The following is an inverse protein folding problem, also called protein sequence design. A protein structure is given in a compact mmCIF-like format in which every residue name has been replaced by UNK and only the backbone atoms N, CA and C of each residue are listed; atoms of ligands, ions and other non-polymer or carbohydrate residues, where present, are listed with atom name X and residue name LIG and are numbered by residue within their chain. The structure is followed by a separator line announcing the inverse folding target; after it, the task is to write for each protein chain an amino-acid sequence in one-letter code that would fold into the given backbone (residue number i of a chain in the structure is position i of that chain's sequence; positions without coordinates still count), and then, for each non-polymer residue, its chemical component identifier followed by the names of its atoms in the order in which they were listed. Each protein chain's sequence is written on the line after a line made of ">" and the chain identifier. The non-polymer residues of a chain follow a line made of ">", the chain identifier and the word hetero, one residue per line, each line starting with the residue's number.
data_IF_890716678374
#
_entry.id   IF_890716678374
#
_cell.length_a   1.000
_cell.length_b   1.000
_cell.length_c   1.000
_cell.angle_alpha   90.00
_cell.angle_beta   90.00
_cell.angle_gamma   90.00
#
_symmetry.space_group_name_H-M   'P 1'
#
loop_
_entity.id
_entity.type
_entity.pdbx_description
1 polymer ?
#
# COMPACT_ATOMS: atom_id res chain seq x y z
N UNK A 1 -17.78 -2.64 9.88
CA UNK A 1 -16.84 -1.60 8.63
C UNK A 1 -15.82 -0.75 9.23
N UNK A 2 -14.84 -0.91 8.58
CA UNK A 2 -13.19 -0.52 8.26
C UNK A 2 -13.20 1.39 8.78
N UNK A 3 -12.44 1.90 9.59
CA UNK A 3 -12.34 3.12 10.21
C UNK A 3 -11.88 3.77 9.41
N UNK A 4 -12.24 5.11 8.96
CA UNK A 4 -11.79 5.97 7.77
C UNK A 4 -12.01 7.80 8.19
N UNK A 5 -10.89 8.66 7.17
CA UNK A 5 -10.99 9.59 7.66
C UNK A 5 -11.54 10.19 6.20
N UNK A 6 -12.16 11.82 6.38
CA UNK A 6 -12.68 12.12 4.79
C UNK A 6 -12.50 13.99 5.03
N UNK A 7 -11.89 14.18 3.62
CA UNK A 7 -11.78 15.42 4.00
C UNK A 7 -12.32 16.26 2.03
N UNK A 8 -13.30 16.40 2.64
CA UNK A 8 -13.91 17.03 1.39
C UNK A 8 -14.06 18.53 0.91
N UNK A 9 -13.30 18.30 -0.50
CA UNK A 9 -13.34 19.25 -1.45
C UNK A 9 -14.42 19.71 -1.73
N UNK A 10 -15.09 19.45 -2.69
CA UNK A 10 -16.49 19.75 -2.86
C UNK A 10 -17.82 18.39 -3.18
N UNK A 11 -18.81 18.98 -3.62
CA UNK A 11 -19.83 18.01 -4.25
C UNK A 11 -19.29 17.02 -5.47
N UNK A 12 -19.36 18.06 -6.88
CA UNK A 12 -18.56 17.55 -7.38
C UNK A 12 -17.38 16.84 -8.03
N UNK A 13 -16.23 17.42 -6.52
CA UNK A 13 -14.79 16.73 -6.75
C UNK A 13 -14.30 14.95 -6.90
N UNK A 14 -13.87 15.16 -7.69
CA UNK A 14 -13.69 13.56 -7.91
C UNK A 14 -12.82 12.94 -6.34
N UNK A 15 -12.80 11.35 -6.02
CA UNK A 15 -12.62 11.03 -5.03
C UNK A 15 -11.07 10.17 -5.48
N UNK A 16 -10.31 10.33 -4.22
CA UNK A 16 -9.10 9.96 -4.27
C UNK A 16 -9.11 8.99 -2.73
N UNK A 17 -8.88 7.54 -2.83
CA UNK A 17 -8.80 7.17 -1.92
C UNK A 17 -7.42 6.11 -1.52
N UNK A 18 -6.60 6.88 -0.20
CA UNK A 18 -5.70 6.02 0.09
C UNK A 18 -5.53 4.95 0.83
N UNK A 19 -4.99 3.89 0.43
CA UNK A 19 -4.71 2.59 1.19
C UNK A 19 -2.83 2.69 1.70
N UNK A 20 -2.79 2.52 2.61
CA UNK A 20 -1.24 1.72 4.05
C UNK A 20 -1.40 0.50 3.25
N UNK A 21 0.22 0.41 3.79
CA UNK A 21 1.33 -0.39 3.89
C UNK A 21 0.67 -1.25 5.20
N UNK A 22 1.35 -2.71 5.09
CA UNK A 22 1.55 -3.59 6.49
C UNK A 22 2.32 -2.75 7.76
N UNK A 23 1.85 -2.96 8.49
CA UNK A 23 1.86 -2.14 9.77
C UNK A 23 1.68 -0.58 10.14
N UNK A 24 0.85 -0.22 8.44
CA UNK A 24 0.78 1.52 8.38
C UNK A 24 -0.67 1.82 9.42
N UNK A 25 -0.97 3.09 8.95
CA UNK A 25 -1.77 3.89 9.07
C UNK A 25 -2.49 4.68 8.01
N UNK A 26 -3.67 5.23 8.19
CA UNK A 26 -3.76 6.25 7.66
C UNK A 26 -3.23 7.42 7.61
N UNK A 27 -2.56 7.20 8.46
CA UNK A 27 -1.15 8.50 9.34
C UNK A 27 -0.36 8.94 8.32
N UNK A 28 -0.07 7.76 7.62
CA UNK A 28 1.28 7.36 6.63
C UNK A 28 1.50 8.53 5.84
N UNK A 29 -0.34 9.08 5.39
CA UNK A 29 -0.44 9.98 4.20
C UNK A 29 -0.32 11.51 4.70
N UNK A 30 0.28 12.12 5.65
CA UNK A 30 0.12 13.51 6.17
C UNK A 30 0.65 14.04 5.64
N UNK A 31 1.48 13.72 4.61
CA UNK A 31 2.60 14.95 4.27
C UNK A 31 1.78 14.86 2.43
N UNK A 32 0.63 14.16 2.19
CA UNK A 32 -0.18 13.95 0.96
C UNK A 32 -1.41 14.59 1.29
N UNK A 33 -2.19 15.12 2.37
CA UNK A 33 -3.38 15.61 2.87
C UNK A 33 -3.32 16.87 2.22
N UNK A 34 -2.67 18.27 2.34
CA UNK A 34 -2.73 18.98 1.95
C UNK A 34 -3.10 19.57 0.24
N UNK A 35 -1.75 18.97 -0.15
CA UNK A 35 -1.18 18.62 -1.43
C UNK A 35 -3.17 18.07 -2.48
N UNK A 36 -3.63 17.47 -2.07
CA UNK A 36 -4.71 16.55 -2.72
C UNK A 36 -5.92 17.02 -2.06
N UNK A 37 -5.93 17.28 -0.82
CA UNK A 37 -7.62 18.39 -0.77
C UNK A 37 -7.28 19.50 -1.78
N UNK A 38 -6.58 19.93 -2.04
CA UNK A 38 -6.99 21.04 -2.96
C UNK A 38 -7.77 20.59 -3.89
N UNK A 39 -7.34 19.75 -4.95
CA UNK A 39 -8.32 19.61 -6.01
C UNK A 39 -9.43 18.01 -5.66
N UNK A 40 -9.19 17.13 -4.85
CA UNK A 40 -9.92 16.03 -4.75
C UNK A 40 -10.78 15.92 -3.45
N UNK A 41 -11.76 15.00 -3.16
CA UNK A 41 -12.20 14.50 -1.82
C UNK A 41 -11.05 13.49 -1.88
N UNK A 42 -11.10 13.22 -0.57
CA UNK A 42 -9.77 12.16 0.41
C UNK A 42 -10.24 11.43 0.66
N UNK A 43 -10.24 10.47 0.84
CA UNK A 43 -10.50 9.35 1.69
C UNK A 43 -9.61 8.60 2.20
N UNK A 44 -9.24 8.30 3.59
CA UNK A 44 -7.99 7.74 4.21
C UNK A 44 -8.70 6.41 4.79
N UNK A 45 -8.06 4.99 4.45
CA UNK A 45 -8.84 4.30 5.34
C UNK A 45 -7.73 3.62 5.89
N UNK A 46 -8.10 2.98 7.41
CA UNK A 46 -7.35 1.95 8.14
C UNK A 46 -8.12 0.65 7.91
N UNK A 47 -6.83 -0.08 7.35
CA UNK A 47 -7.41 -2.07 7.04
C UNK A 47 -7.50 -2.67 8.78
N UNK A 48 -7.74 -3.87 8.36
CA UNK A 48 -8.45 -4.66 9.38
C UNK A 48 -6.73 -4.30 10.35
N UNK A 49 -7.23 -4.64 11.76
CA UNK A 49 -6.27 -4.65 12.53
C UNK A 49 -5.40 -3.36 12.57
N UNK A 50 -5.44 -2.02 11.73
CA UNK A 50 -4.73 -1.40 12.05
C UNK A 50 -4.78 -0.02 12.55
N UNK A 51 -4.38 1.12 12.66
CA UNK A 51 -4.83 2.71 13.63
C UNK A 51 -6.16 2.50 13.78
N UNK A 52 -6.91 2.93 13.75
CA UNK A 52 -7.93 2.85 14.39
C UNK A 52 -9.13 1.70 14.26
N UNK A 53 -9.16 1.16 12.92
CA UNK A 53 -9.64 -0.18 13.03
C UNK A 53 -9.11 -1.27 13.97
N UNK A 54 -7.88 -1.09 14.72
CA UNK A 54 -7.59 -2.44 15.94
C UNK A 54 -8.76 -2.99 16.67
N UNK A 55 -8.60 -4.18 16.68
CA UNK A 55 -9.47 -4.86 17.43
C UNK A 55 -11.03 -4.96 16.81
N UNK A 56 -11.14 -4.26 15.72
CA UNK A 56 -12.71 -4.60 15.46
C UNK A 56 -12.96 -5.86 14.50
N UNK A 57 -11.89 -6.82 14.14
CA UNK A 57 -12.42 -7.97 13.48
C UNK A 57 -11.33 -9.05 13.97
N UNK A 58 -11.45 -8.66 15.82
CA UNK A 58 -11.16 -9.49 16.92
C UNK A 58 -11.67 -11.26 16.77
N UNK A 59 -12.99 -11.39 16.01
CA UNK A 59 -14.09 -12.35 16.29
C UNK A 59 -12.94 -13.43 14.81
N UNK A 60 -13.10 -12.44 13.85
CA UNK A 60 -12.96 -13.02 12.03
C UNK A 60 -11.67 -13.72 12.04
N UNK A 61 -12.37 -15.21 11.49
CA UNK A 61 -11.68 -16.32 11.24
C UNK A 61 -10.56 -16.11 9.84
N UNK A 62 -11.28 -16.02 9.22
CA UNK A 62 -10.64 -15.69 7.78
C UNK A 62 -9.89 -14.14 7.26
N UNK A 63 -8.79 -14.47 6.74
CA UNK A 63 -7.69 -13.08 6.45
C UNK A 63 -7.17 -13.70 5.11
N UNK A 64 -8.05 -13.21 4.29
CA UNK A 64 -7.51 -12.86 3.00
C UNK A 64 -7.21 -11.43 2.34
N UNK A 65 -6.61 -11.47 0.90
CA UNK A 65 -6.49 -10.19 0.12
C UNK A 65 -7.98 -9.83 -0.52
N UNK A 66 -8.38 -10.69 -0.56
CA UNK A 66 -10.23 -10.98 -1.32
C UNK A 66 -11.09 -10.21 0.19
N UNK A 67 -10.89 -10.81 0.86
CA UNK A 67 -11.73 -10.11 2.51
C UNK A 67 -11.27 -8.89 2.75
N UNK A 68 -10.10 -8.22 2.77
CA UNK A 68 -9.31 -7.07 2.80
C UNK A 68 -9.90 -5.70 1.97
N UNK A 69 -9.88 -6.19 0.92
CA UNK A 69 -10.50 -5.50 -0.32
C UNK A 69 -12.03 -5.49 0.00
N UNK A 70 -12.83 -6.48 -0.17
CA UNK A 70 -14.27 -6.40 -0.07
C UNK A 70 -14.33 -5.15 1.36
N UNK A 71 -13.49 -5.35 2.12
CA UNK A 71 -14.06 -4.79 3.45
C UNK A 71 -13.64 -2.94 2.63
N UNK A 72 -12.48 -2.62 1.94
CA UNK A 72 -12.89 -1.31 1.52
C UNK A 72 -13.73 -0.88 0.60
N UNK A 73 -14.13 -1.93 -0.33
CA UNK A 73 -15.10 -1.88 -1.28
C UNK A 73 -16.49 -1.45 -0.05
N UNK A 74 -16.96 -2.43 1.06
CA UNK A 74 -17.48 -1.51 1.85
C UNK A 74 -17.54 -0.91 2.55
N UNK A 75 -16.81 -0.01 2.64
CA UNK A 75 -16.69 1.38 3.10
C UNK A 75 -16.89 2.90 1.54
N UNK A 76 -16.49 2.02 0.73
CA UNK A 76 -16.89 3.12 -0.66
C UNK A 76 -18.26 2.96 -0.92
N UNK A 77 -19.34 1.88 -0.46
CA UNK A 77 -20.84 1.64 -0.93
C UNK A 77 -21.08 2.34 -0.15
N UNK A 78 -20.96 2.23 1.09
CA UNK A 78 -21.41 3.15 2.81
C UNK A 78 -21.34 4.19 2.40
N UNK A 79 -20.39 4.88 1.98
CA UNK A 79 -20.44 6.44 1.26
C UNK A 79 -21.21 6.63 0.07
N UNK A 80 -21.32 5.70 -0.73
CA UNK A 80 -21.98 6.30 -2.12
C UNK A 80 -21.17 6.36 -3.07
N UNK A 81 -19.91 6.34 -2.31
CA UNK A 81 -18.71 6.39 -4.09
C UNK A 81 -18.39 5.72 -4.87
N UNK A 82 -19.30 5.90 -6.12
CA UNK A 82 -19.25 5.10 -7.21
C UNK A 82 -18.18 4.60 -7.97
N UNK A 83 -17.07 5.33 -7.81
CA UNK A 83 -15.86 5.72 -8.53
C UNK A 83 -14.59 6.77 -7.81
N UNK A 84 -13.43 6.45 -7.78
CA UNK A 84 -12.38 6.80 -7.05
C UNK A 84 -10.99 6.32 -7.34
N UNK A 85 -10.49 7.49 -7.80
CA UNK A 85 -8.24 6.81 -7.88
C UNK A 85 -8.41 6.63 -7.22
N UNK A 86 -7.19 5.74 -6.93
CA UNK A 86 -7.12 4.78 -5.77
C UNK A 86 -5.37 4.94 -5.38
N UNK A 87 -4.48 5.32 -4.59
CA UNK A 87 -3.09 6.02 -4.14
C UNK A 87 -2.80 4.51 -2.55
N UNK A 88 -2.03 3.93 -3.28
CA UNK A 88 -0.94 2.62 -2.20
C UNK A 88 -0.09 2.86 -2.08
N UNK A 89 0.13 2.19 -0.74
CA UNK A 89 1.85 2.17 -0.83
C UNK A 89 2.29 0.62 0.00
N UNK A 90 3.03 0.15 -0.89
CA UNK A 90 3.46 -1.54 -0.28
C UNK A 90 2.32 -2.57 -0.72
N UNK A 91 1.85 -2.93 0.30
CA UNK A 91 1.44 -4.18 0.36
C UNK A 91 -0.49 -3.45 -0.15
N UNK A 92 -0.65 -2.15 0.33
CA UNK A 92 -2.05 -1.44 -0.30
C UNK A 92 -1.86 -1.32 -1.76
N UNK A 93 -0.56 -1.70 -2.53
CA UNK A 93 -0.62 -1.86 -3.77
C UNK A 93 -1.73 -3.10 -3.99
N UNK A 94 -1.46 -4.17 -3.46
CA UNK A 94 -1.91 -5.48 -3.39
C UNK A 94 -3.29 -5.43 -3.48
N UNK A 95 -3.48 -4.70 -2.99
CA UNK A 95 -5.38 -4.45 -2.14
C UNK A 95 -5.95 -3.78 -3.43
N UNK A 96 -5.29 -2.52 -4.16
CA UNK A 96 -5.58 -1.86 -5.36
C UNK A 96 -5.96 -2.82 -6.61
N UNK A 97 -4.87 -3.49 -6.59
CA UNK A 97 -5.13 -4.39 -7.93
C UNK A 97 -5.91 -5.46 -7.77
N UNK A 98 -6.63 -6.06 -6.31
CA UNK A 98 -7.24 -6.75 -5.93
C UNK A 98 -8.37 -6.12 -6.33
N UNK A 99 -8.59 -5.33 -6.07
CA UNK A 99 -10.24 -3.96 -5.64
C UNK A 99 -10.58 -4.01 -7.17
N UNK A 100 -9.30 -3.58 -8.35
CA UNK A 100 -10.02 -3.36 -9.65
C UNK A 100 -10.09 -4.93 -10.47
N UNK A 101 -9.98 -6.10 -9.53
CA UNK A 101 -10.02 -7.48 -10.25
C UNK A 101 -11.57 -7.67 -9.95
N UNK A 102 -11.86 -7.18 -8.69
CA UNK A 102 -12.88 -7.79 -7.51
C UNK A 102 -14.03 -7.07 -8.67
N UNK A 103 -14.33 -5.65 -8.69
CA UNK A 103 -14.99 -4.16 -9.10
C UNK A 103 -14.44 -3.17 -9.54
N UNK A 104 -13.68 -3.30 -11.53
CA UNK A 104 -13.53 -2.45 -12.12
C UNK A 104 -13.77 -1.05 -12.08
N UNK A 105 -15.41 -1.66 -12.11
CA UNK A 105 -16.16 0.01 -12.34
C UNK A 105 -15.68 1.13 -11.29
N UNK A 106 -15.09 0.64 -9.99
CA UNK A 106 -15.14 1.40 -8.60
C UNK A 106 -13.76 2.26 -9.01
N UNK A 107 -12.63 1.62 -10.03
CA UNK A 107 -11.57 2.02 -10.40
C UNK A 107 -11.61 2.75 -11.15
N UNK A 108 -11.07 4.12 -11.30
CA UNK A 108 -10.81 5.46 -12.08
C UNK A 108 -9.48 5.04 -12.76
N UNK A 109 -8.20 4.88 -11.67
CA UNK A 109 -6.58 5.02 -11.66
C UNK A 109 -6.19 4.42 -10.57
N UNK A 110 -4.97 4.15 -10.77
CA UNK A 110 -4.10 3.72 -9.47
C UNK A 110 -2.63 4.15 -9.46
N UNK A 111 -2.63 4.42 -8.71
CA UNK A 111 -1.14 5.09 -7.99
C UNK A 111 -0.42 3.76 -6.94
N UNK A 112 0.56 3.49 -7.72
CA UNK A 112 1.46 2.10 -6.69
C UNK A 112 2.86 2.67 -6.39
N UNK A 113 2.20 2.64 -5.17
CA UNK A 113 3.62 3.40 -4.76
C UNK A 113 4.50 2.43 -3.95
N UNK A 114 5.73 2.34 -4.15
CA UNK A 114 6.52 1.22 -3.70
C UNK A 114 6.10 -0.42 -3.66
N UNK A 115 5.60 -0.63 -5.11
CA UNK A 115 4.63 -1.81 -5.63
C UNK A 115 5.28 -3.03 -5.04
N UNK A 116 4.31 -3.91 -5.02
CA UNK A 116 4.72 -5.39 -4.55
C UNK A 116 4.25 -6.18 -6.01
N UNK A 117 4.86 -6.48 -6.59
CA UNK A 117 4.93 -7.48 -8.17
C UNK A 117 5.00 -8.42 -7.97
N UNK A 118 6.34 -8.99 -6.76
CA UNK A 118 7.03 -10.14 -6.84
C UNK A 118 7.79 -9.82 -5.42
N UNK A 119 7.90 -11.08 -5.10
CA UNK A 119 9.14 -11.63 -4.02
C UNK A 119 10.20 -11.91 -4.65
N UNK A 120 11.31 -11.74 -4.47
CA UNK A 120 12.59 -12.20 -5.00
C UNK A 120 13.07 -13.64 -4.40
N UNK A 121 14.01 -14.42 -4.52
CA UNK A 121 14.68 -15.40 -3.66
C UNK A 121 14.93 -14.64 -2.05
N UNK A 122 15.41 -13.39 -1.85
CA UNK A 122 16.01 -13.08 -0.42
C UNK A 122 14.88 -12.61 0.15
N UNK A 123 13.80 -12.06 -0.46
CA UNK A 123 12.47 -11.70 -0.09
C UNK A 123 11.95 -12.94 0.48
N UNK A 124 12.08 -14.27 0.12
CA UNK A 124 11.29 -15.25 0.57
C UNK A 124 11.64 -15.84 1.54
N UNK A 125 13.39 -16.25 1.24
CA UNK A 125 13.95 -16.24 2.79
C UNK A 125 13.78 -15.89 3.97
N UNK A 126 13.78 -14.57 3.67
CA UNK A 126 13.60 -13.53 4.58
C UNK A 126 11.95 -13.40 5.30
N UNK A 127 11.11 -13.69 4.53
CA UNK A 127 10.00 -13.83 5.07
C UNK A 127 9.65 -15.54 5.82
N UNK A 128 10.23 -16.83 5.13
CA UNK A 128 10.29 -18.23 5.47
C UNK A 128 11.10 -17.69 7.15
N UNK A 129 12.02 -17.22 7.12
CA UNK A 129 13.11 -17.16 8.46
C UNK A 129 12.18 -15.88 9.08
N UNK A 130 11.80 -14.80 9.12
CA UNK A 130 10.90 -14.42 9.86
C UNK A 130 9.29 -15.32 10.29
N UNK A 131 8.85 -16.03 9.60
CA UNK A 131 7.97 -17.01 10.43
C UNK A 131 8.39 -18.23 11.30
N UNK A 132 9.56 -18.67 10.98
CA UNK A 132 10.52 -19.37 12.11
C UNK A 132 10.87 -18.30 13.26
N UNK A 133 11.06 -17.20 13.19
CA UNK A 133 11.81 -16.56 14.37
C UNK A 133 10.48 -16.01 15.38
N UNK A 134 9.49 -15.43 14.58
CA UNK A 134 8.25 -14.98 15.19
C UNK A 134 7.68 -15.97 16.59
N UNK A 135 7.85 -17.46 16.75
CA UNK A 135 7.64 -18.06 17.91
C UNK A 135 8.66 -17.79 19.02
N UNK A 136 10.11 -17.13 18.93
CA UNK A 136 10.73 -16.90 19.60
C UNK A 136 11.36 -15.31 19.90
N UNK A 137 10.84 -14.83 18.83
CA UNK A 137 11.32 -13.31 18.93
C UNK A 137 10.23 -12.40 19.44
N UNK A 138 10.29 -11.92 19.76
CA UNK A 138 9.20 -10.68 19.90
C UNK A 138 9.04 -9.84 18.25
N UNK A 139 7.83 -9.80 18.17
CA UNK A 139 7.23 -9.49 16.97
C UNK A 139 7.83 -8.09 16.29
N UNK A 140 8.10 -7.03 17.44
CA UNK A 140 8.80 -5.58 16.94
C UNK A 140 10.31 -5.57 16.67
N UNK A 141 10.99 -6.97 17.25
CA UNK A 141 12.21 -6.59 16.58
C UNK A 141 12.31 -7.29 15.05
N UNK A 142 11.43 -8.34 14.64
CA UNK A 142 11.16 -8.87 13.57
C UNK A 142 11.05 -7.63 12.24
N UNK A 143 10.05 -6.92 12.72
CA UNK A 143 9.64 -6.00 12.15
C UNK A 143 10.79 -4.66 11.79
N UNK A 144 11.47 -4.45 13.44
CA UNK A 144 12.22 -3.62 12.79
C UNK A 144 13.84 -4.34 11.92
N UNK A 145 14.12 -5.02 11.98
CA UNK A 145 14.73 -6.21 11.21
C UNK A 145 14.66 -6.04 9.77
N UNK A 146 13.39 -6.09 9.48
CA UNK A 146 12.95 -6.31 8.48
C UNK A 146 12.48 -4.77 7.67
N UNK A 147 12.27 -3.81 8.48
CA UNK A 147 12.58 -2.64 8.32
C UNK A 147 13.79 -1.88 7.79
N UNK A 148 14.93 -2.45 8.51
CA UNK A 148 16.30 -2.36 8.65
C UNK A 148 16.59 -3.07 6.97
N UNK A 149 16.56 -4.03 6.43
CA UNK A 149 16.77 -4.79 4.97
C UNK A 149 16.07 -3.98 3.98
N UNK A 150 14.67 -3.34 4.26
CA UNK A 150 13.51 -2.91 2.92
C UNK A 150 14.34 -1.28 3.04
N UNK A 151 14.71 -0.65 3.81
CA UNK A 151 15.18 0.68 4.20
C UNK A 151 16.95 1.12 4.89
N UNK A 152 17.98 0.20 4.38
CA UNK A 152 19.40 -0.03 4.69
C UNK A 152 19.94 1.58 5.07
N UNK A 153 19.76 2.34 4.29
CA UNK A 153 20.83 3.38 4.41
C UNK A 153 20.65 4.38 4.76
N UNK A 154 21.36 4.94 6.10
CA UNK A 154 22.07 6.10 7.01
C UNK A 154 20.20 7.04 6.43
N UNK A 155 20.19 7.94 5.05
CA UNK A 155 19.29 8.82 4.95
C UNK A 155 17.69 7.95 4.68
N UNK A 156 17.54 6.69 5.11
CA UNK A 156 16.09 6.34 4.75
C UNK A 156 15.64 6.17 6.57
N UNK A 157 16.59 6.71 7.34
CA UNK A 157 16.13 6.53 8.59
C UNK A 157 15.05 7.42 9.31
N UNK A 158 14.61 8.68 8.47
CA UNK A 158 13.62 9.35 8.79
C UNK A 158 12.42 8.38 8.57
N UNK A 159 11.96 7.94 7.74
CA UNK A 159 10.97 7.05 6.94
C UNK A 159 10.91 5.49 7.21
N UNK A 160 12.24 5.03 7.82
CA UNK A 160 12.44 3.83 8.94
C UNK A 160 11.40 4.14 10.01
N UNK A 161 12.25 4.83 10.52
CA UNK A 161 11.02 5.88 12.02
C UNK A 161 9.68 5.86 11.78
N UNK A 162 9.50 6.45 11.12
CA UNK A 162 7.89 6.47 10.39
C UNK A 162 7.16 5.02 10.90
N UNK A 163 7.80 4.45 9.82
CA UNK A 163 7.52 2.83 9.27
C UNK A 163 7.46 1.83 10.69
N UNK A 164 8.36 2.17 11.34
CA UNK A 164 8.65 1.01 12.68
C UNK A 164 7.56 1.94 14.04
N UNK A 165 7.42 3.26 14.05
CA UNK A 165 6.41 3.71 15.30
C UNK A 165 4.97 3.79 14.41
N UNK A 166 4.89 3.22 13.61
CA UNK A 166 3.07 3.08 12.94
C UNK A 166 2.72 1.19 13.48
N UNK A 167 4.38 0.73 13.34
CA UNK A 167 3.78 -0.76 13.31
C UNK A 167 4.01 -1.19 14.85
N UNK A 168 4.28 -0.02 15.98
CA UNK A 168 4.38 -0.82 16.92
C UNK A 168 2.98 -0.47 18.05
N UNK A 169 2.17 -0.35 16.92
CA UNK A 169 0.56 0.57 17.31
C UNK A 169 0.11 -0.73 17.54
N UNK A 170 0.48 -1.78 16.13
CA UNK A 170 -0.45 -3.07 15.89
C UNK A 170 -0.14 -4.32 17.57
N UNK A 171 -1.01 -4.97 17.30
CA UNK A 171 -1.33 -6.33 17.99
C UNK A 171 -0.72 -7.40 17.64
N UNK A 172 0.04 -7.88 18.87
CA UNK A 172 0.96 -9.04 17.72
C UNK A 172 0.09 -10.14 17.31
N UNK A 173 -1.12 -10.34 17.42
CA UNK A 173 -2.28 -11.25 16.87
C UNK A 173 -2.39 -10.40 15.20
N UNK A 174 -2.39 -9.64 15.60
CA UNK A 174 -2.54 -8.64 13.79
C UNK A 174 -1.07 -8.92 12.89
N UNK A 175 -0.31 -8.80 13.49
CA UNK A 175 1.08 -8.71 12.97
C UNK A 175 1.53 -10.25 12.38
N UNK A 176 0.97 -11.49 13.69
CA UNK A 176 1.07 -12.72 12.87
C UNK A 176 0.28 -12.64 11.66
N UNK A 177 -1.60 -12.45 11.78
CA UNK A 177 -2.43 -12.49 10.80
C UNK A 177 -1.58 -12.09 9.44
N UNK A 178 -1.32 -10.77 9.55
CA UNK A 178 -0.38 -10.23 8.29
C UNK A 178 0.56 -10.59 7.67
N UNK A 179 0.96 -10.67 8.38
CA UNK A 179 2.75 -11.72 8.41
C UNK A 179 2.73 -12.92 7.76
N UNK A 180 1.49 -13.78 8.04
CA UNK A 180 0.71 -14.87 7.63
C UNK A 180 0.27 -15.11 5.71
N UNK A 181 -0.48 -13.66 5.69
CA UNK A 181 -1.24 -13.43 4.80
C UNK A 181 0.18 -12.48 4.01
N UNK A 182 0.50 -12.42 4.07
CA UNK A 182 2.18 -12.07 3.27
C UNK A 182 2.54 -13.27 2.74
N UNK A 183 3.15 -13.72 3.56
CA UNK A 183 3.68 -15.32 2.91
C UNK A 183 2.93 -16.09 2.00
N UNK A 184 1.82 -16.25 1.54
CA UNK A 184 0.94 -16.84 1.20
C UNK A 184 0.54 -15.73 -0.30
N UNK A 185 1.33 -14.63 -0.54
CA UNK A 185 0.86 -13.63 -1.36
C UNK A 185 1.16 -13.98 -2.86
N UNK A 186 2.27 -15.08 -2.90
CA UNK A 186 2.93 -15.55 -4.27
C UNK A 186 1.86 -15.73 -5.36
N UNK A 187 1.07 -16.71 -4.68
CA UNK A 187 -0.01 -16.83 -6.22
C UNK A 187 -1.04 -16.08 -6.77
N UNK A 188 -1.24 -15.16 -5.86
CA UNK A 188 -1.66 -13.90 -6.11
C UNK A 188 -1.01 -12.45 -6.77
N UNK A 189 0.07 -12.14 -6.56
CA UNK A 189 1.16 -12.35 -7.43
C UNK A 189 1.94 -12.68 -8.32
N UNK A 190 1.52 -13.81 -8.72
CA UNK A 190 1.78 -14.63 -9.80
C UNK A 190 0.61 -13.97 -11.21
N UNK A 191 -0.72 -14.75 -10.60
CA UNK A 191 -2.08 -13.90 -11.39
C UNK A 191 -1.92 -12.75 -12.03
N UNK A 192 -1.77 -11.63 -11.14
CA UNK A 192 -1.29 -10.33 -11.24
C UNK A 192 -0.47 -9.81 -12.05
N UNK A 193 0.97 -10.68 -12.49
CA UNK A 193 1.42 -10.50 -13.38
C UNK A 193 1.30 -10.99 -14.85
N UNK A 194 0.54 -12.45 -14.83
CA UNK A 194 -0.08 -12.40 -15.98
C UNK A 194 -1.31 -11.97 -17.00
N UNK A 195 -1.74 -11.25 -16.09
CA UNK A 195 -2.96 -10.21 -16.47
C UNK A 195 -2.52 -8.88 -16.69
N UNK A 196 -3.01 -8.33 -17.63
CA UNK A 196 -2.72 -6.75 -18.43
C UNK A 196 -3.44 -6.12 -17.02
N UNK A 197 -3.02 -4.72 -16.86
CA UNK A 197 -3.53 -3.77 -16.66
C UNK A 197 -4.52 -3.34 -17.29
N UNK A 198 -6.23 -2.86 -16.94
CA UNK A 198 -7.16 -2.66 -17.42
C UNK A 198 -7.36 -1.01 -17.50
N UNK A 199 -6.89 -0.74 -16.49
CA UNK A 199 -7.49 0.71 -15.68
C UNK A 199 -5.29 1.52 -16.21
N UNK A 200 -5.33 2.82 -16.07
CA UNK A 200 -4.46 4.15 -16.23
C UNK A 200 -3.55 4.11 -14.55
N UNK A 201 -2.48 3.37 -15.05
CA UNK A 201 -1.78 3.22 -13.77
C UNK A 201 -0.51 3.73 -13.72
N UNK A 202 -0.13 4.49 -12.65
CA UNK A 202 1.04 5.35 -12.06
C UNK A 202 2.00 4.07 -11.14
N UNK A 203 2.67 3.82 -11.68
CA UNK A 203 3.98 3.18 -10.66
C UNK A 203 4.72 3.94 -10.22
N UNK A 204 5.16 4.71 -8.99
CA UNK A 204 5.85 5.58 -8.45
C UNK A 204 7.16 4.36 -7.78
N UNK A 205 7.96 4.34 -7.85
CA UNK A 205 9.56 3.77 -7.38
C UNK A 205 10.67 3.99 -6.38
N UNK A 206 11.61 4.16 -5.52
CA UNK A 206 12.28 4.51 -5.03
C UNK A 206 13.37 4.01 -5.77
N UNK A 207 14.68 4.69 -6.31
CA UNK A 207 15.47 4.06 -6.86
C UNK A 207 16.80 3.09 -6.21
N UNK A 208 15.92 2.85 -4.70
CA UNK A 208 17.26 2.47 -3.52
C UNK A 208 15.88 1.24 -2.96
N UNK A 209 14.79 1.08 -3.78
CA UNK A 209 13.96 -0.03 -3.50
C UNK A 209 14.35 -1.72 -4.28
N UNK A 210 15.82 -1.82 -3.65
CA UNK A 210 16.30 -3.33 -3.67
C UNK A 210 14.89 -4.40 -4.73
N UNK A 211 14.16 -4.59 -3.42
CA UNK A 211 13.69 -5.82 -3.35
C UNK A 211 12.60 -5.43 -4.39
N UNK A 212 12.04 -4.29 -4.80
CA UNK A 212 10.79 -4.29 -5.94
C UNK A 212 10.75 -3.47 -6.96
N UNK A 213 11.71 -2.97 -6.85
CA UNK A 213 11.86 -2.28 -8.78
C UNK A 213 12.01 -3.06 -9.87
N UNK A 214 13.32 -3.67 -9.69
CA UNK A 214 13.36 -4.49 -10.79
C UNK A 214 12.19 -5.35 -11.31
N UNK A 215 11.40 -5.32 -10.79
CA UNK A 215 9.90 -6.05 -11.59
C UNK A 215 9.04 -5.28 -11.49
N UNK A 216 9.01 -4.54 -10.67
CA UNK A 216 7.84 -3.25 -11.27
C UNK A 216 8.43 -2.74 -12.73
N UNK A 217 9.99 -2.29 -13.02
CA UNK A 217 10.23 -2.05 -14.22
C UNK A 217 9.98 -2.70 -15.28
N UNK A 218 10.02 -4.14 -15.09
CA UNK A 218 9.82 -5.62 -16.37
C UNK A 218 8.32 -5.38 -16.63
N UNK A 219 7.25 -5.26 -15.85
CA UNK A 219 5.86 -5.02 -15.66
C UNK A 219 5.67 -4.11 -16.46
N UNK A 220 6.14 -3.14 -16.11
CA UNK A 220 5.45 -1.42 -16.73
C UNK A 220 5.83 -1.47 -18.45
N UNK A 221 7.31 -2.44 -18.91
CA UNK A 221 7.53 -2.09 -20.15
C UNK A 221 6.51 -3.30 -20.73
N UNK A 222 5.82 -3.93 -20.02
CA UNK A 222 4.78 -5.06 -20.63
C UNK A 222 2.99 -4.45 -20.94
N UNK A 223 2.74 -3.35 -20.37
CA UNK A 223 1.81 -2.83 -20.16
C UNK A 223 1.48 -1.41 -20.50
N UNK A 224 0.51 -0.92 -21.37
CA UNK A 224 0.63 0.07 -22.00
C UNK A 224 -0.14 1.15 -21.38
N UNK A 225 -0.99 0.90 -20.49
CA UNK A 225 -1.69 1.66 -19.21
C UNK A 225 -1.16 1.93 -18.24
N UNK A 226 0.12 1.33 -17.94
CA UNK A 226 1.14 1.42 -16.64
C UNK A 226 2.35 2.03 -16.95
N UNK A 227 2.54 3.35 -16.60
CA UNK A 227 3.55 4.62 -16.18
C UNK A 227 4.64 4.43 -15.36
N UNK A 228 5.49 4.55 -15.30
CA UNK A 228 6.91 4.16 -13.86
C UNK A 228 7.33 5.66 -14.01
N UNK A 229 7.76 6.09 -12.68
CA UNK A 229 8.35 7.20 -12.01
C UNK A 229 9.29 6.14 -10.87
N UNK A 230 10.51 6.42 -11.20
CA UNK A 230 11.89 6.32 -10.40
C UNK A 230 12.15 7.51 -9.97
N UNK A 231 11.98 7.50 -8.43
CA UNK A 231 12.70 8.38 -7.27
C UNK A 231 13.95 8.32 -7.39
N UNK A 232 15.00 9.14 -7.49
CA UNK A 232 16.53 8.80 -7.34
C UNK A 232 16.65 9.10 -6.27
N UNK A 233 17.74 8.54 -5.37
CA UNK A 233 18.25 7.86 -3.57
C UNK A 233 16.94 8.17 -2.94
N UNK A 234 15.84 7.39 -2.99
CA UNK A 234 14.53 7.52 -2.37
C UNK A 234 14.71 5.60 -2.04
N UNK A 235 14.28 5.56 -0.94
CA UNK A 235 13.77 4.06 -0.56
C UNK A 235 12.39 3.87 -0.72
N UNK A 236 12.08 2.34 -0.42
CA UNK A 236 10.70 1.90 -0.28
C UNK A 236 9.60 2.91 -0.40
N UNK A 237 9.44 3.54 0.68
CA UNK A 237 8.28 4.84 1.57
C UNK A 237 8.82 6.19 0.65
N UNK A 238 8.46 6.14 -1.08
CA UNK A 238 8.64 7.03 -1.58
C UNK A 238 7.61 8.34 -0.87
N UNK A 239 6.52 8.32 -0.20
CA UNK A 239 5.46 9.40 0.13
C UNK A 239 6.16 9.83 1.58
N UNK A 240 6.78 9.46 2.08
CA UNK A 240 7.27 9.27 3.23
C UNK A 240 8.43 11.08 2.75
N UNK A 241 9.43 10.00 2.06
CA UNK A 241 10.94 10.34 2.17
C UNK A 241 10.91 11.18 0.86
N UNK A 242 10.10 11.55 0.22
CA UNK A 242 9.96 12.70 -1.42
C UNK A 242 8.50 12.82 -1.76
N UNK A 243 8.20 13.30 -0.56
CA UNK A 243 6.94 13.87 -0.41
C UNK A 243 6.66 14.87 -1.29
N UNK A 244 7.16 15.62 -1.25
CA UNK A 244 6.79 16.52 -2.90
C UNK A 244 7.09 16.32 -4.27
N UNK A 245 8.26 15.21 -4.52
CA UNK A 245 8.34 14.74 -5.77
C UNK A 245 6.51 13.79 -5.46
N UNK A 246 6.35 12.96 -4.62
CA UNK A 246 5.31 11.95 -5.01
C UNK A 246 4.01 12.44 -4.88
N UNK A 247 4.20 13.81 -4.71
CA UNK A 247 2.48 14.99 -4.87
C UNK A 247 2.44 15.05 -5.83
N UNK A 248 3.48 15.92 -6.78
CA UNK A 248 3.69 16.86 -7.99
C UNK A 248 3.24 15.18 -9.06
N UNK A 249 3.85 14.11 -8.91
CA UNK A 249 3.63 13.36 -10.02
C UNK A 249 2.27 12.98 -10.04
N UNK A 250 2.19 12.39 -8.72
CA UNK A 250 0.88 11.94 -8.26
C UNK A 250 -0.35 12.93 -9.01
N UNK A 251 -0.21 13.88 -8.91
CA UNK A 251 -1.78 15.11 -8.85
C UNK A 251 -1.41 15.46 -10.61
N UNK A 252 0.22 15.62 -11.32
CA UNK A 252 0.08 15.68 -12.48
C UNK A 252 -0.68 14.15 -13.43
N UNK A 253 -0.25 12.97 -12.75
CA UNK A 253 -0.84 11.64 -13.26
C UNK A 253 -2.58 11.70 -13.07
N UNK A 254 -3.20 12.44 -12.14
CA UNK A 254 -4.63 12.14 -11.92
C UNK A 254 -5.42 13.64 -12.76
N UNK A 255 -5.10 14.62 -13.13
CA UNK A 255 -5.30 15.68 -13.32
C UNK A 255 -5.54 15.04 -15.30
N UNK A 256 -4.92 13.87 -15.66
CA UNK A 256 -5.01 13.38 -17.03
C UNK A 256 -6.70 12.58 -17.13
N UNK A 257 -7.33 13.01 -15.79
CA UNK A 257 -8.67 12.25 -16.18
C UNK A 257 -9.49 12.92 -15.12
#
# INVERSE_FOLDING_TARGET
>A
MLKYKIYKKSIDAQWVTFIHGAGGSSKIWFKQIKAFTANYNVLLIDLRGHGESKGMFDTVKQYSFRCISEDVIDVLDFLKIKESHFVGISLGTIIIRNIAEIQPSLVKSMIMAGAILKFNLMSQILMRVGYILHRVLPHMAIYKSFALIILPRRKHKSSRNVFVNEAKKLFRKEFIRWYKLTSDVNPLLRSFRRKKINKPSLFIMGGEDYMFLSAVELFVQRNFLAQLNVIPDCGHIVNVQAADHFNRISLGFLSEF
#
